data_IF_324823947152
#
_entry.id   IF_324823947152
#
_cell.length_a   1.000
_cell.length_b   1.000
_cell.length_c   1.000
_cell.angle_alpha   90.00
_cell.angle_beta   90.00
_cell.angle_gamma   90.00
#
_symmetry.space_group_name_H-M   'P 1'
#
loop_
_entity.id
_entity.type
_entity.pdbx_description
1 polymer ?
#
# COMPACT_ATOMS: atom_id res chain seq x y z
N UNK A 1 -2.88 24.64 13.91
CA UNK A 1 -2.42 23.12 14.43
C UNK A 1 -0.85 22.59 14.05
N UNK A 2 -0.22 22.09 14.86
CA UNK A 2 1.19 20.84 14.48
C UNK A 2 1.16 19.81 14.43
N UNK A 3 1.82 19.09 12.70
CA UNK A 3 1.06 17.86 12.89
C UNK A 3 1.40 16.98 13.73
N UNK A 4 2.61 17.07 14.25
CA UNK A 4 3.36 16.80 16.15
C UNK A 4 2.22 16.65 17.13
N UNK A 5 1.20 17.21 16.75
CA UNK A 5 0.37 17.10 18.06
C UNK A 5 -0.78 16.02 17.52
N UNK A 6 -0.87 16.01 16.39
CA UNK A 6 -2.14 15.36 15.07
C UNK A 6 -2.28 13.78 15.09
N UNK A 7 -0.42 13.30 15.59
CA UNK A 7 0.36 11.96 15.22
C UNK A 7 0.57 11.48 16.49
N UNK A 8 1.06 10.04 16.51
CA UNK A 8 1.87 9.86 16.96
C UNK A 8 3.43 9.92 16.92
N UNK A 9 4.57 9.71 17.78
CA UNK A 9 6.11 9.98 17.82
C UNK A 9 6.22 9.32 16.73
N UNK A 10 7.12 9.84 16.11
CA UNK A 10 7.38 9.73 14.34
C UNK A 10 8.80 8.60 14.68
N UNK A 11 8.29 7.10 15.06
CA UNK A 11 9.39 6.15 15.33
C UNK A 11 8.77 5.16 14.55
N UNK A 12 9.68 4.65 13.24
CA UNK A 12 9.35 3.55 12.45
C UNK A 12 9.44 1.96 13.38
N UNK A 13 10.13 2.02 14.58
CA UNK A 13 10.31 1.01 15.14
C UNK A 13 9.46 -0.22 15.24
N UNK A 14 8.25 0.54 15.82
CA UNK A 14 7.08 -0.34 16.41
C UNK A 14 5.84 -0.25 15.59
N UNK A 15 5.05 -1.42 15.41
CA UNK A 15 4.04 -1.89 14.55
C UNK A 15 2.77 -1.97 15.56
N UNK A 16 2.48 -1.79 16.87
CA UNK A 16 2.01 -1.94 18.04
C UNK A 16 0.96 -0.81 18.12
N UNK A 17 -0.25 -1.28 17.87
CA UNK A 17 -1.73 -0.17 17.95
C UNK A 17 -2.18 -0.53 19.48
N UNK A 18 -2.36 0.32 20.18
CA UNK A 18 -3.41 0.47 21.36
C UNK A 18 -4.79 0.30 20.88
N UNK A 19 -5.18 -0.91 21.90
CA UNK A 19 -6.57 -1.14 21.72
C UNK A 19 -7.27 -0.09 21.46
N UNK A 20 -7.53 1.53 21.95
CA UNK A 20 -8.63 2.69 22.10
C UNK A 20 -8.24 3.01 21.27
N UNK A 21 -7.17 2.61 20.06
CA UNK A 21 -7.03 3.61 18.71
C UNK A 21 -7.80 2.76 17.61
N UNK A 22 -7.50 1.25 18.13
CA UNK A 22 -8.48 0.53 17.04
C UNK A 22 -9.84 0.52 17.28
N UNK A 23 -10.59 0.87 18.32
CA UNK A 23 -11.71 0.65 19.04
C UNK A 23 -12.62 1.77 18.14
N UNK A 24 -11.74 3.49 18.03
CA UNK A 24 -12.22 4.33 17.54
C UNK A 24 -11.82 4.42 16.30
N UNK A 25 -11.17 3.80 15.40
CA UNK A 25 -11.07 3.28 14.25
C UNK A 25 -11.84 2.84 13.38
N UNK A 26 -12.32 1.38 14.09
CA UNK A 26 -13.28 0.68 14.01
C UNK A 26 -15.12 1.62 14.08
N UNK A 27 -15.27 1.83 15.14
CA UNK A 27 -16.18 3.16 15.38
C UNK A 27 -16.47 4.16 14.31
N UNK A 28 -15.57 4.53 13.73
CA UNK A 28 -15.36 5.23 12.55
C UNK A 28 -15.66 4.74 11.24
N UNK A 29 -14.87 3.85 11.13
CA UNK A 29 -15.11 3.08 9.49
C UNK A 29 -16.88 2.73 9.78
N UNK A 30 -16.99 2.09 10.90
CA UNK A 30 -18.49 1.46 10.77
C UNK A 30 -19.79 2.73 10.41
N UNK A 31 -19.35 4.19 11.28
CA UNK A 31 -20.19 5.28 11.28
C UNK A 31 -19.77 5.58 9.52
N UNK A 32 -18.79 5.72 8.78
CA UNK A 32 -18.15 6.42 7.50
C UNK A 32 -18.79 5.10 6.19
N UNK A 33 -18.46 4.32 6.67
CA UNK A 33 -18.20 3.19 5.42
C UNK A 33 -19.35 2.19 5.77
N UNK A 34 -19.64 1.69 6.88
CA UNK A 34 -20.74 0.48 7.45
C UNK A 34 -19.75 -0.77 7.60
N UNK A 35 -20.18 -1.57 8.66
CA UNK A 35 -20.52 -2.32 9.37
C UNK A 35 -19.43 -3.51 8.37
N UNK A 36 -19.62 -3.52 7.33
CA UNK A 36 -19.55 -5.00 6.62
C UNK A 36 -17.74 -4.37 5.91
N UNK A 37 -17.29 -3.04 6.04
CA UNK A 37 -16.00 -2.47 5.96
C UNK A 37 -14.90 -2.60 7.21
N UNK A 38 -15.42 -3.10 8.15
CA UNK A 38 -14.54 -3.50 9.55
C UNK A 38 -14.12 -5.03 9.33
N UNK A 39 -12.69 -4.65 9.60
CA UNK A 39 -11.65 -6.34 9.75
C UNK A 39 -12.69 -7.36 10.67
N UNK A 40 -12.98 -8.26 10.54
CA UNK A 40 -13.73 -8.93 11.68
C UNK A 40 -12.65 -9.56 12.54
N UNK A 41 -11.32 -9.34 11.95
CA UNK A 41 -10.36 -10.18 13.37
C UNK A 41 -9.49 -9.01 13.92
N UNK A 42 -9.04 -8.86 14.80
CA UNK A 42 -7.97 -8.08 14.98
C UNK A 42 -6.68 -8.23 14.63
N UNK A 43 -6.14 -7.37 13.21
CA UNK A 43 -4.90 -7.72 12.75
C UNK A 43 -3.74 -7.35 13.96
N UNK A 44 -2.80 -7.94 13.74
CA UNK A 44 -1.31 -7.71 14.49
C UNK A 44 -0.36 -8.29 13.11
N UNK A 45 0.84 -6.81 13.20
CA UNK A 45 1.86 -7.59 12.13
C UNK A 45 3.15 -7.85 13.75
N UNK A 46 3.75 -8.82 13.21
CA UNK A 46 5.16 -9.11 13.85
C UNK A 46 6.54 -8.32 12.63
N UNK A 47 7.34 -7.72 13.68
CA UNK A 47 8.25 -6.66 13.75
C UNK A 47 9.08 -7.77 12.95
N UNK A 48 9.81 -7.86 11.53
CA UNK A 48 10.73 -9.10 11.07
C UNK A 48 12.03 -8.89 11.97
N UNK A 49 12.52 -7.39 12.68
CA UNK A 49 13.85 -7.50 13.12
C UNK A 49 13.66 -8.34 14.90
N UNK A 50 14.65 -9.23 14.63
CA UNK A 50 14.90 -10.21 16.22
C UNK A 50 15.41 -8.86 17.05
N UNK A 51 16.14 -7.84 16.84
CA UNK A 51 16.08 -6.88 17.86
C UNK A 51 15.06 -6.23 18.23
N UNK A 52 14.96 -6.44 20.08
CA UNK A 52 13.88 -6.23 20.84
C UNK A 52 13.58 -4.74 20.24
N UNK A 53 12.00 -4.96 19.75
CA UNK A 53 11.42 -3.60 19.70
C UNK A 53 11.08 -2.99 20.86
N UNK A 54 11.76 -1.83 21.00
CA UNK A 54 11.40 -0.89 22.10
C UNK A 54 9.79 -0.58 22.59
N UNK A 55 9.33 -1.96 23.68
CA UNK A 55 7.82 -1.52 23.26
C UNK A 55 6.91 -0.51 24.52
N UNK A 56 7.73 0.31 24.26
CA UNK A 56 7.32 1.60 24.55
C UNK A 56 6.98 2.80 23.57
N UNK A 57 7.27 2.47 22.04
CA UNK A 57 6.56 2.80 21.36
C UNK A 57 5.26 2.20 20.34
N UNK A 58 4.75 3.24 19.81
CA UNK A 58 3.40 2.69 18.85
C UNK A 58 3.80 3.09 17.08
N UNK A 59 3.27 2.19 16.54
CA UNK A 59 3.15 2.30 15.15
C UNK A 59 2.54 3.88 14.57
N UNK A 60 3.11 4.81 13.57
CA UNK A 60 3.08 5.82 12.96
C UNK A 60 1.49 6.34 12.77
N UNK A 61 0.22 6.64 13.52
CA UNK A 61 -1.14 6.89 13.29
C UNK A 61 -1.48 8.22 13.71
N UNK A 62 -2.74 8.80 13.29
CA UNK A 62 -3.78 9.54 14.07
C UNK A 62 -3.40 9.65 15.48
N UNK A 63 -3.29 10.20 15.91
CA UNK A 63 -3.71 10.77 17.92
C UNK A 63 -4.96 10.55 17.58
N UNK A 64 -6.03 11.02 16.80
CA UNK A 64 -7.47 11.28 17.24
C UNK A 64 -7.80 10.27 15.69
N UNK A 65 -8.22 9.39 15.62
CA UNK A 65 -8.94 8.64 14.53
C UNK A 65 -9.76 9.11 13.76
N UNK A 66 -10.85 10.07 14.62
CA UNK A 66 -12.41 10.46 13.86
C UNK A 66 -11.49 12.45 13.13
N UNK A 67 -10.48 12.34 13.39
CA UNK A 67 -9.87 13.64 12.97
C UNK A 67 -9.58 13.21 11.71
N UNK A 68 -10.48 14.05 10.49
CA UNK A 68 -10.59 13.20 9.01
C UNK A 68 -9.40 14.50 8.29
N UNK A 69 -8.56 14.13 7.46
CA UNK A 69 -7.50 14.18 6.56
C UNK A 69 -8.71 16.15 5.97
N UNK A 70 -10.20 16.32 5.86
CA UNK A 70 -10.18 17.46 5.33
C UNK A 70 -10.37 18.30 6.49
N UNK A 71 -10.81 17.83 7.62
CA UNK A 71 -10.67 18.44 8.92
C UNK A 71 -9.36 19.27 9.04
N UNK A 72 -8.18 18.47 9.06
CA UNK A 72 -7.04 18.87 9.40
C UNK A 72 -6.08 19.98 7.95
N UNK A 73 -7.37 19.78 6.87
CA UNK A 73 -6.65 20.72 5.23
C UNK A 73 -6.84 22.16 5.52
N UNK A 74 -7.78 22.48 6.87
CA UNK A 74 -8.60 23.60 7.41
C UNK A 74 -7.57 24.71 7.48
N UNK A 75 -6.57 23.24 8.60
CA UNK A 75 -5.66 24.37 9.65
C UNK A 75 -4.26 24.29 9.34
N UNK A 76 -3.98 23.01 8.14
CA UNK A 76 -2.51 22.55 8.06
C UNK A 76 -2.52 22.79 5.89
N UNK A 77 -1.23 23.37 5.45
CA UNK A 77 -1.77 23.14 3.77
C UNK A 77 -0.05 22.25 3.74
N UNK A 78 0.05 22.09 2.49
CA UNK A 78 1.26 21.74 1.78
C UNK A 78 1.18 20.51 1.77
N UNK A 79 3.13 20.14 2.06
CA UNK A 79 3.56 18.96 2.28
C UNK A 79 2.42 18.17 3.62
N UNK A 80 2.94 19.17 4.37
CA UNK A 80 2.46 17.97 5.95
C UNK A 80 0.62 17.88 5.75
N UNK A 81 -0.05 18.92 4.87
CA UNK A 81 -1.37 17.80 5.05
C UNK A 81 -1.63 16.55 4.38
N UNK A 82 -0.26 16.70 2.92
CA UNK A 82 -0.42 15.40 2.29
C UNK A 82 0.44 14.10 2.95
N UNK A 83 1.12 14.45 3.72
CA UNK A 83 1.42 13.15 4.76
C UNK A 83 0.56 12.45 5.92
N UNK A 84 -0.31 14.07 6.28
CA UNK A 84 -1.18 13.87 7.46
C UNK A 84 -2.39 12.67 6.63
N UNK A 85 -2.67 13.34 5.52
CA UNK A 85 -3.61 12.52 4.69
C UNK A 85 -3.04 10.73 4.56
N UNK A 86 -1.79 10.70 4.17
CA UNK A 86 -1.26 9.28 3.73
C UNK A 86 -1.56 8.32 5.24
N UNK A 87 -0.67 9.00 6.59
CA UNK A 87 -0.68 8.34 7.42
C UNK A 87 -2.09 8.20 8.03
N UNK A 88 -3.04 8.75 7.84
CA UNK A 88 -4.43 8.26 8.32
C UNK A 88 -5.12 7.18 7.90
N UNK A 89 -5.09 7.66 6.24
CA UNK A 89 -6.11 6.84 5.43
C UNK A 89 -5.04 5.41 5.60
N UNK A 90 -3.65 4.97 5.95
CA UNK A 90 -3.19 3.83 5.79
C UNK A 90 -3.62 3.22 7.25
N UNK A 91 -3.45 4.11 8.04
CA UNK A 91 -3.66 3.62 9.45
C UNK A 91 -5.19 3.23 9.42
N UNK A 92 -6.42 3.97 9.20
CA UNK A 92 -7.45 3.44 8.80
C UNK A 92 -7.89 2.01 7.90
N UNK A 93 -7.49 2.21 6.82
CA UNK A 93 -6.86 0.91 5.71
C UNK A 93 -6.68 0.11 6.60
N UNK A 94 -5.80 -0.31 7.74
CA UNK A 94 -5.24 -1.42 8.33
C UNK A 94 -6.60 -1.57 9.17
N UNK A 95 -7.13 -1.12 9.38
CA UNK A 95 -8.23 -1.81 10.29
C UNK A 95 -9.45 -1.85 9.77
N UNK A 96 -10.01 -1.86 8.25
CA UNK A 96 -10.62 -2.12 7.28
C UNK A 96 -10.71 -4.03 6.82
N UNK A 97 -11.85 -4.16 6.30
CA UNK A 97 -11.86 -5.51 5.88
C UNK A 97 -11.14 -5.94 4.36
N UNK A 98 -10.16 -6.95 4.24
CA UNK A 98 -9.70 -7.13 2.60
C UNK A 98 -10.91 -6.60 1.47
N UNK A 99 -10.05 -6.10 0.27
CA UNK A 99 -10.97 -6.29 -0.85
C UNK A 99 -10.81 -7.74 -1.37
N UNK A 100 -12.00 -8.08 -1.93
CA UNK A 100 -12.51 -9.03 -2.12
C UNK A 100 -12.67 -9.02 -4.22
N UNK A 101 -11.81 -10.00 -4.71
CA UNK A 101 -11.55 -9.64 -6.30
C UNK A 101 -11.85 -11.33 -6.89
N UNK A 102 -13.08 -11.11 -7.53
CA UNK A 102 -12.94 -12.36 -8.21
C UNK A 102 -11.46 -12.54 -9.50
N UNK A 103 -10.97 -13.03 -9.75
CA UNK A 103 -10.12 -13.09 -10.73
C UNK A 103 -10.42 -14.53 -11.98
N UNK A 104 -10.31 -14.36 -12.95
CA UNK A 104 -10.57 -15.11 -14.62
C UNK A 104 -9.12 -15.46 -15.19
N UNK A 105 -8.91 -16.06 -15.34
CA UNK A 105 -7.63 -17.10 -16.05
C UNK A 105 -8.12 -17.47 -17.09
N UNK A 106 -7.61 -17.20 -18.38
CA UNK A 106 -8.05 -18.09 -19.74
C UNK A 106 -6.99 -18.59 -20.59
N UNK A 107 -7.35 -19.34 -20.74
CA UNK A 107 -5.64 -20.37 -21.94
C UNK A 107 -7.22 -20.58 -23.38
N UNK A 108 -6.62 -19.54 -24.51
CA UNK A 108 -6.63 -20.01 -25.28
C UNK A 108 -6.03 -21.06 -26.20
N UNK A 109 -6.15 -21.91 -26.90
CA UNK A 109 -5.38 -23.24 -27.57
C UNK A 109 -5.62 -22.53 -29.17
N UNK A 110 -5.06 -22.64 -29.78
CA UNK A 110 -4.56 -22.34 -31.22
C UNK A 110 -3.59 -23.50 -32.28
N UNK A 111 -4.17 -24.41 -32.61
CA UNK A 111 -2.96 -25.54 -32.82
C UNK A 111 -2.38 -25.88 -31.62
N UNK A 112 -1.04 -25.53 -31.60
CA UNK A 112 0.35 -26.21 -30.82
C UNK A 112 0.27 -24.71 -30.19
N UNK A 113 -0.10 -23.81 -29.89
CA UNK A 113 0.36 -22.57 -29.25
C UNK A 113 -0.86 -21.96 -28.27
N UNK A 114 -0.72 -21.61 -27.48
CA UNK A 114 -1.47 -21.40 -26.00
C UNK A 114 -1.31 -19.68 -25.99
N UNK A 115 -2.41 -19.21 -25.40
CA UNK A 115 -2.42 -17.86 -25.43
C UNK A 115 -2.77 -17.72 -24.09
N UNK A 116 -2.25 -17.25 -23.11
CA UNK A 116 -3.20 -16.81 -22.07
C UNK A 116 -3.97 -15.08 -21.92
N UNK A 117 -4.98 -15.09 -21.03
CA UNK A 117 -5.20 -13.76 -20.65
C UNK A 117 -5.51 -14.11 -19.29
N UNK A 118 -5.11 -13.16 -18.30
CA UNK A 118 -5.87 -12.56 -16.93
C UNK A 118 -6.69 -11.31 -16.70
N UNK A 119 -7.53 -11.78 -15.50
CA UNK A 119 -8.22 -10.06 -15.49
C UNK A 119 -8.90 -10.45 -14.30
N UNK A 120 -9.53 -9.46 -13.24
CA UNK A 120 -9.88 -9.63 -12.43
C UNK A 120 -11.55 -8.34 -12.00
N UNK A 121 -11.95 -8.66 -11.46
CA UNK A 121 -13.31 -7.80 -10.92
C UNK A 121 -13.14 -8.00 -9.68
N UNK A 122 -13.10 -6.23 -8.91
CA UNK A 122 -13.50 -6.23 -7.64
C UNK A 122 -14.74 -6.39 -7.30
N UNK A 123 -15.12 -7.17 -6.57
CA UNK A 123 -16.59 -7.69 -6.05
C UNK A 123 -16.82 -6.65 -4.65
N UNK A 124 -15.93 -6.64 -3.77
CA UNK A 124 -15.92 -5.69 -2.39
C UNK A 124 -14.55 -5.28 -2.68
N UNK A 125 -14.83 -3.47 -2.64
CA UNK A 125 -13.71 -2.57 -2.65
C UNK A 125 -12.86 -2.85 -0.90
N UNK A 126 -13.30 -2.84 0.08
CA UNK A 126 -12.69 -3.36 1.34
C UNK A 126 -11.94 -1.79 1.86
N UNK A 127 -10.27 -2.24 2.36
CA UNK A 127 -9.53 -1.02 2.42
C UNK A 127 -9.44 -0.45 1.44
N UNK A 128 -9.27 -0.68 0.01
CA UNK A 128 -9.17 -0.03 -1.07
C UNK A 128 -10.26 0.82 -1.76
N UNK A 129 -11.15 1.38 -0.86
CA UNK A 129 -12.25 2.40 -0.92
C UNK A 129 -10.98 3.81 -0.04
N UNK A 130 -10.14 3.85 0.45
CA UNK A 130 -9.37 4.58 1.63
C UNK A 130 -8.11 4.74 0.86
N UNK A 131 -7.40 3.23 0.40
CA UNK A 131 -5.88 3.56 0.78
C UNK A 131 -5.82 2.81 -0.87
N UNK A 132 -4.88 3.51 -1.53
CA UNK A 132 -4.36 2.24 -2.75
C UNK A 132 -3.09 2.90 -2.50
N UNK A 133 -2.13 1.62 -2.39
CA UNK A 133 -0.78 1.54 -2.91
C UNK A 133 0.26 2.19 -3.61
N UNK A 134 1.19 3.14 -3.17
CA UNK A 134 1.83 3.73 -4.58
C UNK A 134 2.56 2.40 -4.93
N UNK A 135 2.52 2.23 -5.80
CA UNK A 135 3.58 1.21 -6.32
C UNK A 135 4.21 1.92 -7.61
N UNK A 136 5.78 1.56 -7.55
CA UNK A 136 6.55 2.41 -8.92
C UNK A 136 6.06 1.27 -10.04
N UNK A 137 5.33 0.72 -9.93
CA UNK A 137 5.14 -0.36 -11.16
C UNK A 137 3.27 0.05 -11.85
N UNK A 138 3.79 0.73 -13.09
CA UNK A 138 2.50 1.25 -13.77
C UNK A 138 1.22 0.31 -13.37
N UNK A 139 0.45 0.99 -12.46
CA UNK A 139 -1.09 0.57 -12.58
C UNK A 139 -1.51 -0.57 -13.51
N UNK A 140 -1.68 -1.81 -12.95
CA UNK A 140 -2.39 -2.79 -13.57
C UNK A 140 -3.77 -2.30 -13.46
N UNK A 141 -4.06 -1.89 -14.34
CA UNK A 141 -5.99 -1.14 -14.51
C UNK A 141 -6.28 -2.50 -14.62
N UNK A 142 -7.53 -2.48 -13.79
CA UNK A 142 -8.48 -3.46 -14.19
C UNK A 142 -8.84 -3.81 -15.30
N UNK A 143 -8.42 -5.52 -15.74
CA UNK A 143 -8.57 -5.85 -17.15
C UNK A 143 -9.68 -6.98 -16.75
N UNK A 144 -10.89 -6.07 -16.96
CA UNK A 144 -12.12 -6.82 -16.99
C UNK A 144 -12.02 -7.53 -18.63
N UNK A 145 -12.33 -8.90 -18.32
CA UNK A 145 -12.26 -9.68 -19.52
C UNK A 145 -13.93 -10.08 -19.77
N UNK A 146 -14.10 -10.26 -21.05
CA UNK A 146 -15.66 -10.71 -21.32
C UNK A 146 -16.03 -11.79 -20.77
N UNK A 147 -17.41 -12.17 -20.20
CA UNK A 147 -17.54 -13.33 -20.40
C UNK A 147 -17.31 -14.33 -20.97
N UNK A 148 -16.48 -15.37 -20.93
CA UNK A 148 -16.35 -16.56 -21.64
C UNK A 148 -16.05 -17.43 -21.28
N UNK A 149 -17.28 -18.85 -21.64
CA UNK A 149 -17.37 -20.46 -21.28
C UNK A 149 -16.29 -20.92 -21.60
N UNK A 150 -15.83 -22.14 -21.04
CA UNK A 150 -15.25 -23.30 -21.27
C UNK A 150 -15.94 -23.93 -22.66
N UNK A 151 -14.50 -23.90 -23.37
CA UNK A 151 -15.04 -24.86 -25.14
C UNK A 151 -15.17 -23.67 -25.69
N UNK A 152 -15.57 -22.40 -25.73
CA UNK A 152 -15.91 -21.03 -26.39
C UNK A 152 -15.28 -20.54 -27.70
N UNK A 153 -15.97 -20.78 -28.65
CA UNK A 153 -14.63 -20.86 -29.97
C UNK A 153 -14.36 -19.47 -30.30
N UNK A 154 -13.29 -18.70 -30.28
CA UNK A 154 -13.28 -17.27 -30.45
C UNK A 154 -12.36 -17.16 -31.40
N UNK A 155 -13.07 -16.26 -32.79
CA UNK A 155 -12.74 -15.78 -33.82
C UNK A 155 -11.12 -15.00 -34.13
N UNK A 156 -10.35 -15.26 -34.22
CA UNK A 156 -9.04 -14.26 -34.80
C UNK A 156 -9.57 -13.47 -35.28
N UNK A 157 -9.02 -11.83 -34.38
CA UNK A 157 -9.18 -10.54 -35.62
C UNK A 157 -7.76 -10.25 -35.65
N UNK A 158 -6.63 -10.36 -35.39
CA UNK A 158 -5.43 -9.81 -35.37
C UNK A 158 -4.41 -10.03 -34.61
N UNK A 159 -3.36 -11.21 -35.27
CA UNK A 159 -1.98 -11.69 -34.59
C UNK A 159 -0.61 -10.26 -34.54
N UNK A 160 -0.96 -9.83 -33.32
CA UNK A 160 0.48 -8.95 -33.25
C UNK A 160 1.81 -9.45 -32.89
N UNK A 161 2.71 -9.41 -33.44
CA UNK A 161 4.30 -10.11 -33.33
C UNK A 161 4.58 -8.79 -32.35
N UNK A 162 5.36 -8.29 -31.28
CA UNK A 162 6.36 -7.59 -30.79
C UNK A 162 7.21 -7.94 -30.60
N UNK A 163 8.80 -7.39 -30.60
CA UNK A 163 9.77 -7.68 -30.51
C UNK A 163 10.29 -7.48 -29.08
N UNK A 164 10.22 -7.76 -27.77
CA UNK A 164 10.61 -6.97 -26.71
C UNK A 164 12.28 -8.09 -26.14
N UNK A 165 13.01 -6.72 -25.52
CA UNK A 165 14.21 -7.05 -24.78
C UNK A 165 13.98 -6.95 -23.30
N UNK A 166 14.43 -8.18 -22.93
CA UNK A 166 15.08 -7.99 -21.61
C UNK A 166 15.82 -6.28 -20.76
N UNK A 167 15.12 -5.99 -20.11
CA UNK A 167 15.50 -4.60 -19.07
C UNK A 167 16.80 -4.95 -18.04
N UNK A 168 17.39 -4.42 -18.17
CA UNK A 168 18.34 -4.64 -16.30
C UNK A 168 17.18 -3.92 -15.38
N UNK A 169 17.81 -4.38 -14.38
CA UNK A 169 16.64 -3.93 -13.17
C UNK A 169 16.79 -2.38 -13.04
N UNK A 170 15.62 -2.08 -12.59
CA UNK A 170 15.65 -0.21 -12.75
C UNK A 170 16.15 0.44 -11.41
N UNK A 171 17.12 1.41 -11.66
CA UNK A 171 17.16 2.19 -11.06
C UNK A 171 17.06 2.44 -9.29
N UNK A 172 17.60 2.29 -8.34
CA UNK A 172 16.97 2.66 -7.27
C UNK A 172 16.28 4.32 -7.19
N UNK A 173 15.14 4.50 -6.61
CA UNK A 173 14.72 5.36 -6.24
C UNK A 173 15.25 5.49 -4.69
N UNK A 174 14.67 6.90 -4.17
CA UNK A 174 14.80 6.75 -2.78
C UNK A 174 14.47 5.97 -2.11
N UNK A 175 12.86 5.73 -2.13
CA UNK A 175 12.04 4.52 -1.28
C UNK A 175 12.32 3.65 -1.30
N UNK A 176 12.42 3.06 -2.67
CA UNK A 176 12.93 1.41 -3.13
C UNK A 176 14.48 1.85 -2.37
N UNK A 177 15.55 2.76 -2.08
CA UNK A 177 16.82 2.37 -1.92
C UNK A 177 16.40 2.18 0.00
N UNK A 178 15.63 3.19 0.49
CA UNK A 178 15.45 2.93 2.08
C UNK A 178 14.71 1.38 2.01
N UNK A 179 14.17 1.05 1.43
CA UNK A 179 13.48 -0.33 1.81
C UNK A 179 14.61 -1.31 1.43
N UNK A 180 15.39 -1.12 0.40
CA UNK A 180 16.81 -2.55 0.46
C UNK A 180 17.58 -2.13 1.66
N UNK A 181 17.66 -0.60 2.03
CA UNK A 181 18.98 -0.72 3.71
C UNK A 181 18.18 -1.40 4.68
N UNK A 182 16.71 -1.43 4.04
CA UNK A 182 15.37 -1.77 5.73
C UNK A 182 16.10 -3.32 5.93
N UNK A 183 15.68 -3.70 4.71
CA UNK A 183 15.64 -5.59 4.43
C UNK A 183 17.23 -6.00 4.53
N UNK A 184 18.01 -5.26 4.33
CA UNK A 184 19.42 -5.78 4.74
C UNK A 184 20.01 -6.14 6.34
N UNK A 185 19.28 -5.04 6.75
CA UNK A 185 19.42 -4.39 8.04
C UNK A 185 20.67 -3.11 8.24
N UNK A 186 21.08 -2.49 7.15
CA UNK A 186 21.63 -1.58 6.67
C UNK A 186 21.39 -0.07 7.33
N UNK A 187 21.96 0.24 8.24
CA UNK A 187 20.88 1.87 9.16
C UNK A 187 19.98 1.62 9.91
N UNK A 188 19.19 2.70 10.30
CA UNK A 188 18.43 2.70 11.05
C UNK A 188 17.19 3.77 10.53
N UNK A 189 16.22 3.79 11.26
CA UNK A 189 15.09 5.67 10.55
C UNK A 189 15.40 6.46 10.45
N UNK A 190 16.20 7.16 11.74
CA UNK A 190 16.99 7.98 12.01
C UNK A 190 17.75 8.62 11.91
N UNK A 191 18.86 7.22 10.97
CA UNK A 191 19.60 7.69 9.68
C UNK A 191 19.88 8.02 7.95
N UNK A 192 18.47 7.07 7.76
CA UNK A 192 17.75 7.15 6.26
C UNK A 192 18.50 8.42 5.35
N UNK A 193 18.15 9.24 6.06
CA UNK A 193 18.22 10.39 5.41
C UNK A 193 19.15 10.90 5.23
N UNK A 194 20.54 10.52 6.27
CA UNK A 194 22.26 10.88 6.08
C UNK A 194 22.63 10.02 5.32
N UNK A 195 22.21 8.81 5.05
CA UNK A 195 22.59 7.92 4.18
C UNK A 195 22.25 8.17 2.73
N UNK A 196 21.27 8.50 2.57
CA UNK A 196 20.16 8.81 1.33
C UNK A 196 21.45 10.21 0.24
N UNK A 197 21.15 11.38 1.54
CA UNK A 197 22.42 12.31 1.50
C UNK A 197 24.28 12.10 0.79
N UNK A 198 24.35 11.34 1.76
CA UNK A 198 26.14 10.65 1.41
C UNK A 198 26.27 9.66 0.15
N UNK A 199 24.68 8.60 -0.40
CA UNK A 199 24.92 8.28 -1.30
C UNK A 199 25.08 9.50 -2.81
N UNK A 200 23.59 9.38 -2.60
CA UNK A 200 23.67 10.79 -3.89
C UNK A 200 24.54 12.13 -3.89
N UNK A 201 25.28 12.10 -3.07
CA UNK A 201 26.19 13.03 -2.99
C UNK A 201 27.25 12.82 -3.66
N UNK A 202 28.30 13.36 -5.07
CA UNK A 202 28.97 12.42 -5.67
C UNK A 202 30.29 13.34 -4.60
N UNK A 203 31.38 12.37 -4.03
CA UNK A 203 33.05 12.34 -3.06
C UNK A 203 33.10 13.50 -4.26
N UNK A 204 33.81 14.53 -3.50
CA UNK A 204 34.17 15.69 -4.19
C UNK A 204 35.59 15.07 -3.84
N UNK A 205 36.44 14.69 -4.81
CA UNK A 205 37.94 13.96 -4.59
C UNK A 205 38.50 15.49 -3.71
#
# INVERSE_FOLDING_TARGET
MCIRDSITYMRTDSLRISDEAVAAAREYIAGAYGESYICPYKRTWKTKSATAAQDAHEAIRPSVPGLTPDEVDKSISGDTAKLYRMIWSRFMASQMADCQQDTVSVTVSAADYRFKASGYTVTFDGFTALYEEATDEKEKKETSLPPLEEGQVLKLRELKSEQKFTQPPARYTEATLIKALEENGIGRPSTYALSLIHISEPTRP
#
